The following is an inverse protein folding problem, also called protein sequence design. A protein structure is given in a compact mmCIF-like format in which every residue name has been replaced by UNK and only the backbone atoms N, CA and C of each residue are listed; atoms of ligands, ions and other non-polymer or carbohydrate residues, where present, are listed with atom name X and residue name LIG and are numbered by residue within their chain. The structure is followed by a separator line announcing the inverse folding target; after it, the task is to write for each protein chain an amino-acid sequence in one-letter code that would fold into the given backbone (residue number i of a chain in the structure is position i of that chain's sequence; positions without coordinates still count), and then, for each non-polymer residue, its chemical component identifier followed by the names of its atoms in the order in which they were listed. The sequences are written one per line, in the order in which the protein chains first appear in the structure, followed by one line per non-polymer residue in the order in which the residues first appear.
data_IF_007302686460
#
_entry.id   IF_007302686460
#
_cell.length_a   1.000
_cell.length_b   1.000
_cell.length_c   1.000
_cell.angle_alpha   90.00
_cell.angle_beta   90.00
_cell.angle_gamma   90.00
#
_symmetry.space_group_name_H-M   'P 1'
#
loop_
_entity.id
_entity.type
_entity.pdbx_description
1 polymer ?
#
# COMPACT_ATOMS: atom_id res chain seq x y z
N UNK A 1 32.07 -22.37 19.99
CA UNK A 1 31.77 -22.66 18.25
C UNK A 1 32.88 -24.33 17.85
N UNK A 2 32.18 -24.91 17.85
CA UNK A 2 32.75 -26.21 16.45
C UNK A 2 34.01 -25.78 15.47
N UNK A 3 35.61 -26.42 15.58
CA UNK A 3 35.96 -25.40 14.55
C UNK A 3 35.86 -25.79 13.48
N UNK A 4 34.68 -26.51 13.14
CA UNK A 4 33.92 -27.38 12.03
C UNK A 4 33.49 -25.68 11.10
N UNK A 5 32.22 -25.81 12.40
CA UNK A 5 31.61 -24.35 12.24
C UNK A 5 32.32 -22.87 11.82
N UNK A 6 33.11 -22.52 12.55
CA UNK A 6 33.96 -21.00 12.69
C UNK A 6 34.89 -21.48 10.94
N UNK A 7 35.56 -22.27 10.17
CA UNK A 7 35.89 -22.74 9.04
C UNK A 7 34.87 -22.46 8.61
N UNK A 8 33.68 -23.05 8.07
CA UNK A 8 32.30 -23.19 7.05
C UNK A 8 32.33 -21.36 7.23
N UNK A 9 31.97 -20.60 8.36
CA UNK A 9 31.91 -19.14 8.35
C UNK A 9 32.56 -19.05 8.04
N UNK A 10 33.86 -19.14 7.80
CA UNK A 10 35.09 -18.10 7.30
C UNK A 10 34.78 -18.65 5.50
N UNK A 11 34.96 -19.58 5.75
CA UNK A 11 34.69 -19.57 3.91
C UNK A 11 33.61 -19.02 3.49
N UNK A 12 32.74 -18.74 4.19
CA UNK A 12 31.21 -18.03 3.46
C UNK A 12 31.32 -16.55 3.62
N UNK A 13 32.49 -15.98 4.22
CA UNK A 13 33.17 -14.78 4.59
C UNK A 13 34.22 -14.21 3.52
N UNK A 14 34.97 -15.30 2.91
CA UNK A 14 35.93 -15.19 2.34
C UNK A 14 35.76 -15.49 0.75
N UNK A 15 34.19 -16.19 0.27
CA UNK A 15 33.79 -16.95 -0.94
C UNK A 15 33.36 -15.36 -2.15
N UNK A 16 33.36 -15.15 -2.83
CA UNK A 16 32.97 -14.43 -4.26
C UNK A 16 31.36 -15.42 -4.34
N UNK A 17 31.57 -16.47 -4.11
CA UNK A 17 30.17 -17.25 -4.99
C UNK A 17 29.96 -18.14 -3.56
N UNK A 18 29.30 -17.34 -3.09
CA UNK A 18 28.82 -18.40 -1.43
C UNK A 18 27.58 -19.70 -1.79
N UNK A 19 27.03 -19.30 -3.19
CA UNK A 19 26.23 -20.71 -3.85
C UNK A 19 26.90 -21.74 -3.82
N UNK A 20 28.37 -21.57 -4.50
CA UNK A 20 29.14 -22.86 -4.28
C UNK A 20 29.81 -23.44 -3.67
N UNK A 21 29.91 -22.28 -2.92
CA UNK A 21 31.00 -22.95 -1.39
C UNK A 21 29.65 -23.50 -0.09
N UNK A 22 28.65 -23.29 -0.77
CA UNK A 22 27.30 -23.91 0.29
C UNK A 22 27.36 -25.18 -0.04
N UNK A 23 27.11 -25.32 -1.65
CA UNK A 23 26.76 -27.13 -2.24
C UNK A 23 28.30 -27.95 -2.07
N UNK A 24 29.59 -27.34 -1.98
CA UNK A 24 31.09 -27.69 -1.61
C UNK A 24 30.95 -28.48 0.32
N UNK A 25 29.88 -27.32 0.80
CA UNK A 25 30.24 -28.00 2.06
C UNK A 25 29.02 -29.26 2.52
N UNK A 26 27.90 -28.94 2.03
CA UNK A 26 26.84 -30.07 1.99
C UNK A 26 27.79 -31.18 1.32
N UNK A 27 28.24 -31.11 0.86
CA UNK A 27 28.87 -32.53 -0.34
C UNK A 27 29.93 -32.82 0.70
N UNK A 28 30.52 -31.98 1.29
CA UNK A 28 31.38 -32.63 2.56
C UNK A 28 30.94 -33.55 3.58
N UNK A 29 29.74 -33.46 3.58
CA UNK A 29 28.79 -33.68 4.79
C UNK A 29 28.42 -32.40 5.79
N UNK A 30 28.82 -31.39 5.92
CA UNK A 30 28.46 -30.06 6.35
C UNK A 30 27.16 -29.98 7.18
N UNK A 31 26.58 -30.16 8.24
CA UNK A 31 24.89 -29.78 8.42
C UNK A 31 24.89 -28.36 8.44
N UNK A 32 24.69 -27.96 7.28
CA UNK A 32 24.66 -26.85 7.11
C UNK A 32 22.80 -26.20 7.97
N UNK A 33 21.94 -27.16 8.36
CA UNK A 33 20.80 -26.61 9.11
C UNK A 33 21.07 -26.07 10.59
N UNK A 34 22.64 -25.91 11.05
CA UNK A 34 23.24 -25.78 12.23
C UNK A 34 23.68 -24.16 12.25
N UNK A 35 23.10 -23.46 11.19
CA UNK A 35 23.86 -22.32 11.00
C UNK A 35 22.80 -21.52 11.59
N UNK A 36 23.22 -20.53 11.89
CA UNK A 36 23.04 -19.59 13.18
C UNK A 36 22.21 -18.39 12.34
N UNK A 37 21.15 -18.05 12.34
CA UNK A 37 20.56 -16.89 11.67
C UNK A 37 21.35 -15.68 11.39
N UNK A 38 22.22 -15.45 12.42
CA UNK A 38 23.67 -13.77 11.81
C UNK A 38 24.15 -14.58 10.04
N UNK A 39 24.45 -15.80 10.64
CA UNK A 39 25.17 -16.24 9.21
C UNK A 39 24.30 -16.85 7.94
N UNK A 40 23.24 -17.02 8.12
CA UNK A 40 22.01 -17.13 7.34
C UNK A 40 21.61 -15.87 6.85
N UNK A 41 21.60 -14.94 7.23
CA UNK A 41 20.65 -13.39 7.14
C UNK A 41 22.16 -12.82 6.14
N UNK A 42 23.22 -12.78 6.30
CA UNK A 42 24.34 -12.53 5.77
C UNK A 42 24.76 -13.35 4.18
N UNK A 43 24.51 -14.52 4.21
CA UNK A 43 24.43 -15.40 2.91
C UNK A 43 23.09 -14.60 2.37
N UNK A 44 22.49 -14.46 2.47
CA UNK A 44 21.27 -14.12 2.14
C UNK A 44 21.36 -12.68 1.26
N UNK A 45 21.72 -11.77 2.17
CA UNK A 45 22.16 -10.25 2.04
C UNK A 45 23.12 -10.23 0.98
N UNK A 46 24.16 -10.69 0.82
CA UNK A 46 25.52 -11.02 -0.48
C UNK A 46 25.07 -11.60 -1.43
N UNK A 47 23.66 -12.57 -1.32
CA UNK A 47 23.56 -13.23 -3.34
C UNK A 47 22.19 -12.09 -3.26
N UNK A 48 22.06 -11.14 -3.04
CA UNK A 48 20.81 -10.25 -2.82
C UNK A 48 19.52 -11.47 -3.24
N UNK A 49 19.07 -12.42 -2.69
CA UNK A 49 18.56 -13.12 -2.48
C UNK A 49 18.11 -14.05 -3.52
N UNK A 50 19.52 -14.35 -4.38
CA UNK A 50 19.92 -14.79 -5.87
C UNK A 50 20.16 -16.87 -5.02
N UNK A 51 19.41 -17.54 -6.12
CA UNK A 51 19.39 -19.10 -5.61
C UNK A 51 19.19 -19.23 -4.02
N UNK A 52 17.91 -18.66 -3.70
CA UNK A 52 17.12 -19.05 -2.10
C UNK A 52 16.86 -20.76 -2.52
N UNK A 53 16.11 -20.96 -3.42
CA UNK A 53 16.15 -22.24 -3.50
C UNK A 53 16.99 -23.52 -3.67
N UNK A 54 18.56 -23.10 -4.22
CA UNK A 54 19.70 -23.88 -3.81
C UNK A 54 20.21 -23.38 -2.35
N UNK A 55 19.67 -22.56 -1.37
CA UNK A 55 20.04 -22.42 0.06
C UNK A 55 19.19 -23.30 0.56
N UNK A 56 17.97 -23.26 0.52
CA UNK A 56 16.95 -24.69 1.15
C UNK A 56 17.11 -25.76 0.40
N UNK A 57 17.50 -26.34 -0.30
CA UNK A 57 17.68 -27.11 -0.71
C UNK A 57 18.92 -27.88 -0.62
N UNK A 58 19.97 -27.11 0.00
CA UNK A 58 21.35 -27.16 0.36
C UNK A 58 20.83 -27.51 2.47
N UNK A 59 19.39 -27.17 2.91
CA UNK A 59 19.18 -27.49 4.02
C UNK A 59 19.49 -27.00 5.32
N UNK A 60 19.65 -24.99 4.43
CA UNK A 60 19.84 -23.92 5.46
C UNK A 60 18.35 -23.66 5.89
N UNK A 61 18.35 -23.13 7.32
CA UNK A 61 17.22 -22.54 7.63
C UNK A 61 16.84 -21.24 7.30
N UNK A 62 15.68 -21.38 6.83
CA UNK A 62 15.20 -19.78 5.99
C UNK A 62 14.57 -19.18 6.87
N UNK A 63 13.72 -19.87 7.31
CA UNK A 63 12.75 -19.47 8.94
C UNK A 63 13.60 -19.11 10.37
N UNK A 64 14.48 -18.21 10.35
CA UNK A 64 15.59 -17.93 11.27
C UNK A 64 15.69 -16.30 10.96
N UNK A 65 16.02 -16.16 12.70
CA UNK A 65 16.39 -14.60 12.64
C UNK A 65 17.75 -14.21 13.13
N UNK A 66 18.32 -12.89 12.70
CA UNK A 66 20.02 -12.50 13.11
C UNK A 66 19.46 -11.93 15.08
N UNK A 67 20.18 -12.74 16.15
CA UNK A 67 19.32 -12.12 17.64
C UNK A 67 20.17 -10.81 17.25
N UNK A 68 20.94 -10.35 17.01
CA UNK A 68 21.63 -9.06 16.98
C UNK A 68 20.86 -7.63 16.48
N UNK A 69 20.26 -8.02 15.25
CA UNK A 69 19.79 -7.24 14.58
C UNK A 69 17.80 -7.54 14.58
N UNK A 70 16.90 -8.58 14.61
CA UNK A 70 15.98 -8.58 14.50
C UNK A 70 15.67 -9.16 13.47
N UNK A 71 16.73 -9.14 12.37
CA UNK A 71 16.38 -9.16 10.97
C UNK A 71 16.08 -10.19 10.55
N UNK A 72 15.25 -10.64 9.85
CA UNK A 72 15.11 -12.19 9.01
C UNK A 72 15.41 -12.05 7.75
N UNK A 73 15.80 -13.26 6.99
CA UNK A 73 15.73 -13.15 5.63
C UNK A 73 15.22 -12.34 4.64
N UNK A 74 13.60 -12.52 4.60
CA UNK A 74 13.20 -12.03 4.03
C UNK A 74 12.57 -10.45 4.46
N UNK A 75 12.93 -10.45 5.93
CA UNK A 75 13.07 -8.57 6.25
C UNK A 75 14.28 -7.82 5.35
N UNK A 76 15.23 -8.56 5.20
CA UNK A 76 16.29 -8.13 4.35
C UNK A 76 16.19 -8.29 3.00
N UNK A 77 15.34 -8.72 2.07
CA UNK A 77 15.13 -9.08 1.21
C UNK A 77 14.06 -7.49 0.56
N UNK A 78 13.02 -7.53 1.48
CA UNK A 78 12.09 -6.51 1.59
C UNK A 78 12.57 -5.13 1.51
N UNK A 79 13.26 -5.04 2.98
CA UNK A 79 14.49 -3.81 2.36
C UNK A 79 15.54 -3.45 1.82
N UNK A 80 15.80 -4.70 0.69
CA UNK A 80 16.61 -4.17 -0.65
C UNK A 80 15.60 -4.12 -2.17
N UNK A 81 13.97 -4.12 -1.66
CA UNK A 81 13.39 -4.75 -2.29
C UNK A 81 13.21 -5.40 -3.71
N UNK A 82 13.64 -6.47 -3.48
CA UNK A 82 13.61 -7.90 -4.27
C UNK A 82 12.91 -8.69 -4.25
N UNK A 83 11.87 -8.39 -5.80
CA UNK A 83 10.79 -9.20 -5.81
C UNK A 83 10.63 -10.44 -6.15
N UNK A 84 11.59 -11.23 -6.55
CA UNK A 84 11.63 -12.23 -7.00
C UNK A 84 11.39 -12.94 -5.97
N UNK A 85 13.01 -12.92 -5.18
CA UNK A 85 12.76 -13.67 -3.71
C UNK A 85 12.52 -13.49 -2.53
N UNK A 86 11.28 -12.00 -2.89
CA UNK A 86 10.85 -12.01 -1.37
C UNK A 86 9.26 -12.91 -1.75
N UNK A 87 8.79 -13.07 -3.31
CA UNK A 87 7.47 -13.87 -3.13
C UNK A 87 7.94 -15.26 -2.96
N UNK A 88 9.10 -15.54 -3.28
CA UNK A 88 9.64 -16.77 -3.35
C UNK A 88 9.38 -17.77 -1.67
N UNK A 89 9.86 -16.30 -0.98
CA UNK A 89 9.93 -16.92 0.38
C UNK A 89 8.52 -16.45 1.43
N UNK A 90 7.93 -15.89 0.83
CA UNK A 90 6.66 -15.53 1.27
C UNK A 90 6.17 -17.24 0.91
N UNK A 91 6.21 -17.78 -0.02
CA UNK A 91 5.51 -19.04 -0.63
C UNK A 91 6.08 -20.42 0.40
N UNK A 92 6.80 -20.37 1.52
CA UNK A 92 7.85 -20.69 1.35
C UNK A 92 7.78 -21.23 3.63
N UNK A 93 8.05 -19.83 3.62
CA UNK A 93 7.68 -18.93 5.22
C UNK A 93 6.45 -19.53 5.75
N UNK A 94 6.41 -19.93 7.07
CA UNK A 94 4.92 -20.16 7.83
C UNK A 94 4.49 -18.73 8.66
N UNK A 95 3.82 -18.76 8.70
CA UNK A 95 2.89 -17.31 8.65
C UNK A 95 3.35 -16.48 10.24
N UNK A 96 4.06 -16.91 10.98
CA UNK A 96 4.81 -16.54 12.17
C UNK A 96 6.01 -15.64 11.27
N UNK A 97 6.89 -15.91 10.87
CA UNK A 97 7.92 -15.48 10.23
C UNK A 97 7.66 -14.63 9.51
N UNK A 98 6.18 -14.38 8.23
CA UNK A 98 5.67 -13.27 7.80
C UNK A 98 5.55 -12.39 8.30
N UNK A 99 4.73 -12.35 9.86
CA UNK A 99 4.54 -11.43 10.68
C UNK A 99 5.68 -10.89 11.60
N UNK A 100 6.91 -11.08 11.34
CA UNK A 100 8.22 -10.73 12.40
C UNK A 100 8.77 -9.45 12.39
N UNK A 101 8.81 -8.58 12.89
CA UNK A 101 9.20 -7.64 13.25
C UNK A 101 10.75 -7.53 13.76
N UNK A 102 11.98 -6.94 13.05
CA UNK A 102 12.86 -6.83 13.27
C UNK A 102 12.95 -5.84 15.03
N UNK A 103 14.39 -5.44 15.43
CA UNK A 103 14.94 -4.53 16.22
C UNK A 103 14.25 -3.14 16.18
N UNK A 104 14.10 -2.43 15.06
CA UNK A 104 13.88 -1.39 14.11
C UNK A 104 12.65 -1.35 14.24
N UNK A 105 11.64 -2.26 14.54
CA UNK A 105 10.24 -1.91 14.34
C UNK A 105 10.00 -2.44 12.83
N UNK A 106 10.43 -2.77 11.65
CA UNK A 106 10.49 -2.75 10.60
C UNK A 106 9.83 -4.25 10.64
N UNK A 107 8.70 -4.44 9.88
CA UNK A 107 8.32 -5.35 9.38
C UNK A 107 8.31 -5.85 7.90
N UNK A 108 7.92 -7.09 7.20
CA UNK A 108 8.09 -7.42 5.53
C UNK A 108 6.98 -6.34 5.29
N UNK A 109 5.66 -6.21 5.72
CA UNK A 109 4.61 -5.23 5.27
C UNK A 109 4.88 -4.05 5.44
N UNK A 110 5.48 -3.32 6.18
CA UNK A 110 5.98 -2.01 6.43
C UNK A 110 7.09 -1.56 5.71
N UNK A 111 8.36 -2.16 5.06
CA UNK A 111 9.19 -2.51 4.27
C UNK A 111 8.65 -2.62 2.99
N UNK A 112 7.88 -3.32 2.39
CA UNK A 112 6.69 -3.68 1.28
C UNK A 112 6.23 -2.23 0.78
N UNK A 113 5.87 -1.43 2.02
CA UNK A 113 5.18 -0.46 1.64
C UNK A 113 5.65 0.67 1.52
N UNK A 114 7.24 1.21 2.32
CA UNK A 114 8.35 2.06 2.13
C UNK A 114 8.87 1.74 0.73
N UNK A 115 9.08 0.68 0.36
CA UNK A 115 9.33 0.20 -0.95
C UNK A 115 8.52 0.50 -2.45
N UNK A 116 7.39 0.87 -2.23
CA UNK A 116 6.63 0.69 -3.09
C UNK A 116 6.32 -0.45 -3.90
N UNK A 117 5.95 -1.64 -3.23
CA UNK A 117 5.94 -3.05 -3.93
C UNK A 117 4.17 -3.45 -4.11
N UNK A 118 3.45 -2.45 -4.67
CA UNK A 118 2.08 -2.80 -5.04
C UNK A 118 1.74 -2.85 -6.21
N UNK A 119 2.74 -3.41 -7.06
CA UNK A 119 1.86 -3.81 -8.45
C UNK A 119 2.94 -4.91 -8.77
N UNK A 120 4.01 -5.61 -7.77
CA UNK A 120 4.65 -6.80 -8.15
C UNK A 120 4.36 -8.51 -7.73
N UNK A 121 3.45 -7.56 -7.16
CA UNK A 121 2.50 -9.17 -6.66
C UNK A 121 3.06 -9.76 -4.64
N UNK A 122 4.32 -9.23 -4.53
CA UNK A 122 4.76 -9.24 -3.48
C UNK A 122 3.60 -9.07 -1.80
N UNK A 123 2.85 -7.92 -2.31
CA UNK A 123 2.17 -7.36 -1.03
C UNK A 123 1.00 -8.05 -0.73
N UNK A 124 0.40 -8.52 -2.52
CA UNK A 124 -0.46 -9.41 -2.40
C UNK A 124 -0.41 -10.57 -1.66
N UNK A 125 1.04 -11.49 -2.02
CA UNK A 125 0.96 -12.71 -1.85
C UNK A 125 1.24 -12.53 -0.17
N UNK A 126 1.66 -11.64 0.51
CA UNK A 126 1.97 -11.50 2.21
C UNK A 126 0.50 -11.30 2.54
N UNK A 127 0.03 -10.40 1.93
CA UNK A 127 -1.32 -10.18 2.76
C UNK A 127 -2.64 -11.49 2.32
N UNK A 128 -2.33 -12.10 1.24
CA UNK A 128 -3.25 -13.88 0.84
C UNK A 128 -2.47 -14.69 2.24
N UNK A 129 -1.35 -14.65 2.76
CA UNK A 129 -0.86 -15.31 3.89
C UNK A 129 -1.25 -15.15 5.20
N UNK A 130 -0.99 -13.71 5.72
CA UNK A 130 -1.63 -13.38 6.76
C UNK A 130 -3.12 -12.79 7.15
N UNK A 131 -3.57 -13.64 8.29
CA UNK A 131 -4.98 -13.71 8.80
C UNK A 131 -5.20 -11.79 8.78
N UNK A 132 -6.13 -11.45 8.33
CA UNK A 132 -6.65 -10.13 8.67
C UNK A 132 -6.27 -9.44 10.41
N UNK A 133 -6.84 -10.33 11.07
CA UNK A 133 -7.27 -10.22 12.74
C UNK A 133 -5.89 -9.85 13.35
N UNK A 134 -4.73 -9.33 12.56
CA UNK A 134 -3.51 -9.46 13.18
C UNK A 134 -3.61 -7.73 12.59
N UNK A 135 -4.04 -7.36 12.12
CA UNK A 135 -4.65 -5.73 11.96
C UNK A 135 -5.16 -4.98 12.27
N UNK A 136 -5.65 -5.35 13.55
CA UNK A 136 -7.19 -5.16 14.71
C UNK A 136 -5.88 -4.61 16.40
N UNK A 137 -4.63 -5.53 16.40
CA UNK A 137 -3.79 -4.92 17.51
C UNK A 137 -3.29 -3.49 17.24
N UNK A 138 -3.86 -2.55 18.16
CA UNK A 138 -3.30 -1.06 17.98
C UNK A 138 -1.93 -1.22 18.80
N UNK A 139 -1.32 -1.81 19.13
CA UNK A 139 0.08 -2.17 19.78
C UNK A 139 0.95 -2.58 19.17
N UNK A 140 0.31 -2.99 17.87
CA UNK A 140 1.89 -3.90 17.02
C UNK A 140 2.05 -2.42 15.93
N UNK A 141 2.62 -1.65 16.47
CA UNK A 141 2.78 -0.28 14.96
C UNK A 141 3.29 -1.17 13.64
N UNK A 142 4.13 -2.14 13.23
CA UNK A 142 5.19 -2.53 12.51
C UNK A 142 4.62 -3.24 11.71
N UNK A 143 3.05 -3.98 11.89
CA UNK A 143 2.33 -4.87 10.89
C UNK A 143 1.55 -3.85 10.86
N UNK A 144 1.00 -3.15 10.82
CA UNK A 144 -0.58 -2.42 11.03
C UNK A 144 -0.49 -2.27 9.43
N UNK A 145 -1.78 -2.10 8.70
CA UNK A 145 -2.49 -1.68 7.76
C UNK A 145 -2.44 -0.44 7.38
N UNK A 146 -1.53 0.46 6.90
CA UNK A 146 -1.83 2.13 6.48
C UNK A 146 -3.11 2.54 6.88
N UNK A 147 -4.12 2.58 7.25
CA UNK A 147 -5.78 3.44 6.45
C UNK A 147 -5.83 4.45 5.97
N UNK A 148 -4.47 5.43 6.56
CA UNK A 148 -4.45 6.58 6.39
C UNK A 148 -3.56 7.55 4.95
N UNK A 149 -4.69 7.68 3.96
CA UNK A 149 -3.70 8.32 2.58
C UNK A 149 -2.59 8.56 3.06
N UNK A 150 -2.62 9.52 4.14
CA UNK A 150 -1.28 10.85 4.71
C UNK A 150 -0.03 9.94 5.26
N UNK A 151 -0.30 8.93 5.94
CA UNK A 151 0.45 8.19 6.60
C UNK A 151 0.96 7.01 5.71
N UNK A 152 0.08 6.56 4.84
CA UNK A 152 0.69 5.84 3.43
C UNK A 152 1.78 6.51 3.00
N UNK A 153 1.08 8.03 2.51
CA UNK A 153 1.86 8.92 1.76
C UNK A 153 3.82 9.11 2.63
N UNK A 154 3.18 9.28 3.49
CA UNK A 154 4.65 9.37 4.08
C UNK A 154 5.57 8.52 4.50
N UNK A 155 4.95 6.69 4.61
CA UNK A 155 5.40 5.54 4.15
C UNK A 155 6.23 5.49 3.37
N UNK A 156 5.91 5.93 1.76
CA UNK A 156 6.32 5.84 0.93
C UNK A 156 7.88 6.79 0.85
N UNK A 157 8.53 5.76 0.77
CA UNK A 157 10.38 6.84 0.66
C UNK A 157 10.64 6.55 -1.02
N UNK A 158 10.22 6.33 -1.82
CA UNK A 158 10.09 6.23 -3.33
C UNK A 158 9.83 7.52 -4.05
N UNK A 159 10.50 8.19 -5.22
CA UNK A 159 9.90 8.93 -5.97
C UNK A 159 9.37 8.30 -7.24
N UNK A 160 9.89 6.88 -7.42
CA UNK A 160 9.26 6.58 -8.71
C UNK A 160 7.45 6.25 -8.22
N UNK A 161 6.89 7.23 -9.28
CA UNK A 161 5.28 7.51 -9.49
C UNK A 161 4.83 6.21 -10.01
N UNK A 162 5.12 5.21 -10.69
CA UNK A 162 4.72 3.42 -11.29
C UNK A 162 4.22 2.97 -9.54
N UNK A 163 5.87 2.90 -8.88
CA UNK A 163 5.48 2.21 -7.52
C UNK A 163 4.82 2.80 -6.38
N UNK A 164 4.54 4.41 -6.10
CA UNK A 164 3.43 4.94 -5.45
C UNK A 164 2.13 4.31 -5.89
N UNK A 165 1.93 4.86 -6.83
CA UNK A 165 0.93 4.62 -8.25
C UNK A 165 0.09 3.09 -6.79
N UNK A 166 0.77 2.03 -7.45
CA UNK A 166 0.90 0.43 -7.05
C UNK A 166 0.37 0.33 -6.12
N UNK A 167 1.24 1.00 -4.89
CA UNK A 167 0.62 1.10 -3.33
C UNK A 167 -0.60 1.65 -3.53
N UNK A 168 -1.01 2.16 -4.06
CA UNK A 168 -2.32 3.30 -3.87
C UNK A 168 -3.39 2.34 -4.11
N UNK A 169 -2.94 1.24 -5.34
CA UNK A 169 -4.67 0.66 -5.65
C UNK A 169 -4.06 -0.40 -5.42
N UNK A 170 -3.15 -1.43 -4.49
CA UNK A 170 -3.50 -1.89 -3.29
C UNK A 170 -3.49 -1.63 -2.20
N UNK A 171 -3.13 -0.81 -1.73
CA UNK A 171 -3.98 -0.02 -0.68
C UNK A 171 -5.66 -0.07 -0.42
N UNK A 172 -5.86 0.41 -1.79
CA UNK A 172 -7.46 0.37 -2.10
C UNK A 172 -8.09 -0.81 -2.02
N UNK A 173 -7.30 -1.93 -3.05
CA UNK A 173 -8.21 -3.32 -2.72
C UNK A 173 -7.48 -4.00 -1.61
N UNK A 174 -7.29 -3.46 -0.70
CA UNK A 174 -7.26 -4.08 0.94
C UNK A 174 -8.21 -3.40 1.61
N UNK A 175 -8.27 -1.83 1.32
CA UNK A 175 -9.15 -1.10 2.40
C UNK A 175 -10.81 -1.57 2.36
N UNK A 176 -10.83 -2.08 0.29
CA UNK A 176 -11.84 -2.60 -0.22
C UNK A 176 -11.87 -3.94 -0.19
N UNK A 177 -12.28 -4.74 0.79
CA UNK A 177 -12.88 -5.99 0.74
C UNK A 177 -14.34 -6.08 0.73
N UNK A 178 -14.26 -6.88 -0.58
CA UNK A 178 -15.46 -6.95 -1.67
C UNK A 178 -16.13 -5.53 -2.79
N UNK A 179 -14.87 -5.64 -3.81
CA UNK A 179 -15.64 -5.11 -5.24
C UNK A 179 -15.24 -6.24 -5.71
N UNK A 180 -14.89 -7.46 -5.76
CA UNK A 180 -14.55 -8.44 -6.92
C UNK A 180 -15.51 -9.00 -7.48
N UNK A 181 -16.86 -8.94 -6.43
CA UNK A 181 -17.70 -9.70 -6.84
C UNK A 181 -19.07 -8.91 -8.47
N UNK A 182 -18.72 -8.58 -9.01
CA UNK A 182 -19.03 -7.72 -10.29
C UNK A 182 -19.86 -9.18 -10.92
N UNK A 183 -21.07 -9.88 -10.29
CA UNK A 183 -22.03 -10.02 -11.59
C UNK A 183 -23.68 -10.53 -10.78
N UNK A 184 -23.57 -10.31 -9.35
CA UNK A 184 -24.90 -10.43 -8.76
C UNK A 184 -25.27 -9.39 -7.42
N UNK A 185 -24.63 -8.40 -7.00
CA UNK A 185 -24.67 -7.97 -6.31
C UNK A 185 -26.33 -7.04 -6.34
N UNK A 186 -26.95 -6.69 -5.42
CA UNK A 186 -28.23 -6.32 -5.73
C UNK A 186 -28.48 -4.78 -5.69
N UNK A 187 -28.86 -3.98 -5.58
CA UNK A 187 -29.09 -2.60 -5.50
C UNK A 187 -28.73 -1.85 -4.23
N UNK A 188 -29.63 -3.27 -3.63
CA UNK A 188 -29.69 -2.13 -1.55
C UNK A 188 -27.64 -2.87 -0.97
N UNK A 189 -27.23 -3.84 -1.78
CA UNK A 189 -25.94 -3.99 -0.98
C UNK A 189 -24.73 -2.74 -1.52
N UNK A 190 -25.40 -2.77 -2.89
CA UNK A 190 -24.00 -1.58 -3.39
C UNK A 190 -24.63 -0.30 -2.90
N UNK A 191 -25.93 0.62 -2.59
CA UNK A 191 -26.06 1.54 -2.06
C UNK A 191 -25.50 1.72 -0.52
N UNK A 192 -25.15 0.03 -0.21
CA UNK A 192 -24.85 0.44 1.74
C UNK A 192 -23.50 0.56 1.05
N UNK A 193 -22.45 -0.25 -0.01
CA UNK A 193 -21.25 0.02 0.01
C UNK A 193 -20.97 1.41 -0.68
N UNK A 194 -21.70 2.35 -1.01
CA UNK A 194 -21.35 4.00 -1.34
C UNK A 194 -21.57 4.47 -0.37
N UNK A 195 -22.47 3.98 0.89
CA UNK A 195 -22.77 4.96 2.07
C UNK A 195 -21.97 4.93 2.75
N UNK A 196 -21.25 3.73 3.01
CA UNK A 196 -20.02 3.20 3.59
C UNK A 196 -18.77 3.44 3.15
N UNK A 197 -18.42 4.08 1.84
CA UNK A 197 -17.46 4.56 1.41
C UNK A 197 -17.83 6.29 1.72
N UNK A 198 -18.88 6.80 1.37
CA UNK A 198 -18.80 7.95 1.55
C UNK A 198 -18.65 8.48 2.36
N UNK A 199 -19.13 7.71 3.64
CA UNK A 199 -18.79 8.23 5.30
C UNK A 199 -17.61 8.22 5.69
N UNK A 200 -16.69 7.27 4.89
CA UNK A 200 -15.05 7.00 5.18
C UNK A 200 -14.23 7.92 4.15
N UNK A 201 -14.56 8.82 3.53
CA UNK A 201 -13.76 9.87 2.54
C UNK A 201 -14.58 10.94 2.55
N UNK A 202 -15.66 10.89 2.09
CA UNK A 202 -16.44 12.88 1.85
C UNK A 202 -16.99 13.10 3.07
N UNK A 203 -17.90 12.60 3.66
CA UNK A 203 -17.96 12.80 5.21
C UNK A 203 -17.08 13.00 6.07
N UNK A 204 -15.98 12.40 6.00
CA UNK A 204 -14.88 12.24 6.93
C UNK A 204 -14.34 13.99 7.07
N UNK A 205 -14.15 14.33 5.59
CA UNK A 205 -13.90 15.55 5.29
C UNK A 205 -14.98 17.04 5.77
N UNK A 206 -16.03 16.26 5.59
CA UNK A 206 -17.13 17.38 5.81
C UNK A 206 -17.14 17.48 7.24
N UNK A 207 -17.02 16.97 8.23
CA UNK A 207 -16.74 16.90 9.73
C UNK A 207 -15.47 17.90 10.09
N UNK A 208 -14.45 17.25 9.21
CA UNK A 208 -13.44 18.50 9.09
C UNK A 208 -13.60 19.54 9.00
N UNK A 209 -14.66 20.11 8.29
CA UNK A 209 -14.82 21.37 7.49
C UNK A 209 -15.51 22.24 8.35
N UNK A 210 -16.58 21.33 9.54
CA UNK A 210 -17.34 21.75 10.19
C UNK A 210 -16.61 21.41 11.84
N UNK A 211 -15.57 21.12 11.81
CA UNK A 211 -14.76 21.27 12.83
C UNK A 211 -14.27 22.38 13.62
N UNK A 212 -14.60 23.38 14.42
CA UNK A 212 -14.23 24.84 15.11
C UNK A 212 -12.45 24.36 15.09
N UNK A 213 -12.35 23.36 14.85
CA UNK A 213 -10.56 23.49 15.50
C UNK A 213 -9.32 22.95 14.67
N UNK A 214 -10.44 22.81 13.11
CA UNK A 214 -9.81 22.38 11.91
C UNK A 214 -9.07 23.75 11.34
N UNK A 215 -7.55 23.31 10.58
CA UNK A 215 -7.01 24.58 10.33
C UNK A 215 -7.47 24.67 8.63
N UNK A 216 -7.91 25.70 8.07
CA UNK A 216 -8.23 25.81 7.03
C UNK A 216 -7.60 25.30 5.30
N UNK A 217 -5.80 25.46 6.02
CA UNK A 217 -4.98 24.47 4.88
C UNK A 217 -4.65 23.08 4.99
N UNK A 218 -4.95 22.80 5.87
CA UNK A 218 -4.89 21.10 6.30
C UNK A 218 -6.29 21.05 5.79
N UNK A 219 -8.00 21.00 6.26
CA UNK A 219 -8.65 20.65 5.61
C UNK A 219 -8.85 20.86 3.76
N UNK A 220 -8.14 21.87 3.40
CA UNK A 220 -7.88 22.12 1.50
C UNK A 220 -7.04 20.76 1.39
N UNK A 221 -6.23 20.70 1.49
CA UNK A 221 -5.12 19.79 1.26
C UNK A 221 -5.62 18.08 1.52
N UNK A 222 -6.51 17.97 2.56
CA UNK A 222 -7.43 16.81 2.64
C UNK A 222 -8.29 16.81 1.62
N UNK A 223 -9.22 18.10 1.22
CA UNK A 223 -10.20 17.66 -0.10
C UNK A 223 -9.73 17.83 -1.39
N UNK A 224 -8.15 17.91 -0.88
CA UNK A 224 -7.58 18.16 -2.24
C UNK A 224 -7.11 16.42 -2.69
N UNK A 225 -6.48 15.86 -1.36
CA UNK A 225 -5.94 14.44 -1.71
C UNK A 225 -7.18 13.48 -1.90
N UNK A 226 -8.68 13.61 -1.38
CA UNK A 226 -9.64 12.54 -1.28
C UNK A 226 -10.00 12.91 -2.95
N UNK A 227 -10.50 14.00 -3.40
CA UNK A 227 -10.69 14.03 -4.81
C UNK A 227 -9.92 13.40 -6.44
N UNK A 228 -8.06 13.62 -5.61
CA UNK A 228 -7.39 12.52 -6.27
C UNK A 228 -7.55 11.04 -6.42
N UNK A 229 -7.80 10.95 -5.39
CA UNK A 229 -8.22 9.49 -4.97
C UNK A 229 -9.79 9.33 -5.77
N UNK A 230 -10.52 9.42 -5.43
CA UNK A 230 -12.32 9.55 -6.11
C UNK A 230 -12.08 9.52 -7.99
N UNK A 231 -11.11 10.27 -8.03
CA UNK A 231 -10.43 10.93 -9.69
C UNK A 231 -10.13 9.09 -10.33
N UNK A 232 -9.11 9.07 -9.13
CA UNK A 232 -8.57 7.38 -9.53
C UNK A 232 -9.18 6.32 -9.42
N UNK A 233 -10.06 6.27 -8.84
CA UNK A 233 -11.15 5.25 -8.85
C UNK A 233 -11.89 4.99 -9.61
N UNK A 234 -12.76 5.95 -10.21
CA UNK A 234 -13.52 6.73 -11.05
C UNK A 234 -12.83 5.91 -12.44
N UNK A 235 -11.50 6.19 -12.92
CA UNK A 235 -10.87 6.20 -13.86
C UNK A 235 -10.20 4.11 -14.42
N UNK A 236 -10.19 3.90 -12.90
CA UNK A 236 -9.88 2.61 -12.40
C UNK A 236 -11.23 1.92 -12.83
N UNK A 237 -12.36 1.99 -12.91
CA UNK A 237 -13.72 1.82 -12.71
C UNK A 237 -13.97 1.08 -11.26
N UNK A 238 -13.13 1.60 -10.71
CA UNK A 238 -13.57 0.51 -9.27
C UNK A 238 -14.75 1.22 -8.70
N UNK A 239 -15.18 2.88 -8.70
CA UNK A 239 -16.28 3.22 -8.35
C UNK A 239 -17.04 3.88 -9.38
N UNK A 240 -18.77 4.08 -9.49
CA UNK A 240 -19.31 4.03 -10.42
C UNK A 240 -19.94 5.63 -10.59
N UNK A 241 -20.09 5.67 -11.12
CA UNK A 241 -20.58 7.08 -11.42
C UNK A 241 -21.65 7.81 -10.27
N UNK A 242 -22.67 6.56 -9.88
CA UNK A 242 -23.74 6.60 -8.77
C UNK A 242 -22.97 6.71 -7.51
N UNK A 243 -21.58 6.82 -7.32
CA UNK A 243 -21.18 7.35 -6.11
C UNK A 243 -20.29 8.90 -5.76
N UNK A 244 -20.85 9.76 -6.90
CA UNK A 244 -20.83 10.64 -6.69
C UNK A 244 -22.02 11.47 -6.71
N UNK A 245 -23.46 10.87 -7.35
CA UNK A 245 -24.56 11.40 -6.58
C UNK A 245 -24.36 11.11 -4.87
N UNK A 246 -23.97 9.75 -4.31
CA UNK A 246 -24.10 9.93 -2.71
C UNK A 246 -23.17 11.18 -2.22
N UNK A 247 -21.96 11.54 -3.23
CA UNK A 247 -21.29 12.55 -2.38
C UNK A 247 -22.41 13.67 -2.26
N UNK A 248 -22.65 14.42 -3.45
CA UNK A 248 -23.45 15.32 -3.56
C UNK A 248 -24.22 15.74 -2.41
N UNK A 249 -25.13 14.34 -2.43
CA UNK A 249 -25.91 14.60 -1.71
C UNK A 249 -25.64 14.71 -0.14
N UNK A 250 -24.66 14.22 0.11
CA UNK A 250 -23.90 14.07 1.56
C UNK A 250 -23.47 15.78 1.98
N UNK A 251 -22.93 16.34 0.62
CA UNK A 251 -22.69 17.60 0.66
C UNK A 251 -23.54 19.15 0.81
N UNK A 252 -24.64 18.31 0.42
CA UNK A 252 -26.26 19.24 0.34
C UNK A 252 -26.74 18.98 2.02
N UNK A 253 -26.81 17.81 2.43
CA UNK A 253 -27.43 17.68 3.40
C UNK A 253 -26.29 18.27 4.43
N UNK A 254 -25.36 18.69 4.52
CA UNK A 254 -24.31 19.30 4.99
C UNK A 254 -24.38 21.36 5.21
N UNK A 255 -24.69 21.64 3.97
CA UNK A 255 -25.12 22.79 3.78
C UNK A 255 -26.50 23.06 4.20
N UNK A 256 -27.00 22.18 3.91
CA UNK A 256 -28.71 22.79 4.95
C UNK A 256 -29.13 23.61 5.68
N UNK A 257 -30.03 24.36 5.92
CA UNK A 257 -30.35 25.35 6.59
C UNK A 257 -30.87 24.73 7.93
N UNK A 258 -30.97 23.67 8.32
CA UNK A 258 -31.31 23.28 9.70
C UNK A 258 -30.05 22.91 10.81
N UNK A 259 -29.11 23.35 10.35
CA UNK A 259 -27.92 23.24 11.51
C UNK A 259 -28.06 24.19 12.58
N UNK A 260 -27.94 23.65 14.01
CA UNK A 260 -28.09 23.94 15.46
C UNK A 260 -26.84 25.19 15.71
N UNK A 261 -26.12 25.42 14.63
CA UNK A 261 -25.34 26.18 14.72
C UNK A 261 -24.89 27.31 13.23
N UNK A 262 -24.28 28.17 13.02
CA UNK A 262 -24.68 28.86 10.88
C UNK A 262 -23.18 28.65 11.30
N UNK A 263 -22.92 28.05 10.18
CA UNK A 263 -21.22 28.18 9.42
C UNK A 263 -20.85 29.33 9.49
N UNK A 264 -19.07 29.28 9.70
CA UNK A 264 -18.33 30.79 9.03
C UNK A 264 -18.06 30.73 7.83
N UNK A 265 -18.29 32.06 7.27
CA UNK A 265 -17.87 32.00 5.79
C UNK A 265 -16.80 30.88 5.19
N UNK A 266 -15.54 30.54 5.40
CA UNK A 266 -14.82 30.14 5.46
C UNK A 266 -15.24 28.81 5.39
N UNK A 267 -16.27 27.84 5.78
CA UNK A 267 -16.45 26.33 6.43
C UNK A 267 -17.35 26.45 4.81
N UNK A 268 -18.55 27.46 4.78
CA UNK A 268 -18.98 27.33 3.26
C UNK A 268 -18.12 27.74 2.14
N UNK A 269 -17.13 28.03 2.40
CA UNK A 269 -16.71 28.18 0.96
C UNK A 269 -15.89 27.00 0.72
N UNK A 270 -15.41 25.85 1.67
CA UNK A 270 -14.88 24.95 1.55
C UNK A 270 -15.92 23.56 1.42
N UNK A 271 -16.94 23.95 1.31
CA UNK A 271 -18.38 23.25 1.25
C UNK A 271 -18.21 23.40 -0.02
N UNK A 272 -18.64 24.33 -0.30
CA UNK A 272 -18.92 24.69 -1.48
C UNK A 272 -17.96 24.30 -3.28
N UNK A 273 -16.47 24.34 -2.39
CA UNK A 273 -15.90 24.19 -3.49
C UNK A 273 -15.43 21.83 -3.23
N UNK A 274 -15.67 21.25 -2.47
CA UNK A 274 -16.64 20.39 -2.29
C UNK A 274 -17.30 19.88 -3.12
N UNK A 275 -18.39 20.48 -3.04
CA UNK A 275 -19.71 20.33 -4.36
C UNK A 275 -19.17 20.97 -5.81
N UNK A 276 -18.40 21.89 -5.99
CA UNK A 276 -18.06 22.07 -7.18
C UNK A 276 -16.98 21.38 -7.92
N UNK A 277 -16.43 20.53 -6.95
CA UNK A 277 -15.54 19.35 -7.69
C UNK A 277 -16.14 18.38 -7.64
N UNK A 278 -17.40 17.92 -7.05
CA UNK A 278 -18.05 16.06 -7.05
C UNK A 278 -19.03 16.46 -8.66
N UNK A 279 -19.32 17.83 -8.59
CA UNK A 279 -20.16 18.00 -9.81
C UNK A 279 -19.51 18.26 -10.78
N UNK A 280 -18.20 18.46 -11.26
CA UNK A 280 -17.29 18.54 -12.00
C UNK A 280 -16.88 17.17 -12.35
N UNK A 281 -16.65 16.44 -11.83
CA UNK A 281 -16.18 15.28 -11.95
C UNK A 281 -17.27 14.56 -12.51
N UNK A 282 -18.52 14.58 -12.18
CA UNK A 282 -19.91 13.85 -12.49
C UNK A 282 -19.80 14.46 -14.42
N UNK A 283 -19.58 16.10 -14.57
CA UNK A 283 -19.85 16.18 -15.87
C UNK A 283 -18.65 15.57 -16.37
N UNK A 284 -17.28 15.44 -16.50
CA UNK A 284 -16.41 15.01 -16.89
C UNK A 284 -16.79 13.81 -17.58
N UNK A 285 -17.44 12.80 -16.52
CA UNK A 285 -16.98 11.42 -17.00
C UNK A 285 -18.45 10.76 -17.44
N UNK A 286 -19.56 11.64 -17.67
CA UNK A 286 -20.86 11.64 -18.17
C UNK A 286 -21.24 12.58 -19.61
N UNK A 287 -21.55 12.01 -20.27
CA UNK A 287 -21.60 10.35 -20.54
C UNK A 287 -20.26 9.16 -20.16
N UNK A 288 -20.67 8.11 -19.99
CA UNK A 288 -19.21 7.22 -19.58
C UNK A 288 -19.40 6.44 -20.63
N UNK A 289 -18.25 6.71 -21.93
CA UNK A 289 -17.91 6.04 -23.01
C UNK A 289 -17.10 4.77 -22.07
N UNK A 290 -17.70 4.12 -22.59
CA UNK A 290 -17.71 2.42 -21.84
C UNK A 290 -15.69 2.32 -22.09
N UNK A 291 -15.26 2.15 -20.81
CA UNK A 291 -13.97 1.82 -20.74
C UNK A 291 -13.35 1.23 -21.30
N UNK A 292 -13.75 0.08 -22.21
CA UNK A 292 -13.73 -0.84 -23.75
C UNK A 292 -13.10 0.18 -24.85
N UNK A 293 -13.46 1.29 -24.89
CA UNK A 293 -13.58 2.31 -26.12
C UNK A 293 -12.31 3.04 -25.88
N UNK A 294 -12.22 3.37 -24.64
CA UNK A 294 -10.70 4.44 -23.88
C UNK A 294 -9.43 3.68 -24.02
N UNK A 295 -9.20 3.71 -25.73
CA UNK A 295 -7.77 3.72 -25.63
C UNK A 295 -6.72 4.88 -24.68
N UNK A 296 -5.81 4.19 -23.92
CA UNK A 296 -4.72 4.95 -23.32
C UNK A 296 -4.94 6.57 -23.45
N UNK A 297 -4.63 6.69 -25.15
CA UNK A 297 -4.43 7.73 -25.64
C UNK A 297 -5.42 8.66 -25.81
N UNK A 298 -6.50 8.47 -25.24
CA UNK A 298 -7.74 9.52 -25.19
C UNK A 298 -7.69 9.76 -23.77
N UNK A 299 -7.46 9.03 -22.89
CA UNK A 299 -7.87 8.99 -21.04
C UNK A 299 -6.70 10.26 -21.21
N UNK A 300 -5.55 9.82 -21.58
CA UNK A 300 -4.42 10.78 -21.43
C UNK A 300 -4.39 12.02 -22.33
N UNK A 301 -4.90 12.27 -23.02
CA UNK A 301 -5.01 13.63 -24.15
C UNK A 301 -6.63 14.52 -23.31
N UNK A 302 -8.00 13.82 -22.73
CA UNK A 302 -8.96 14.46 -21.96
C UNK A 302 -8.14 14.71 -20.19
N UNK A 303 -7.12 14.39 -19.78
CA UNK A 303 -6.30 14.60 -18.62
C UNK A 303 -5.79 15.78 -18.86
N UNK A 304 -4.78 15.91 -19.68
CA UNK A 304 -3.88 17.17 -20.20
C UNK A 304 -5.02 18.03 -20.55
N UNK A 305 -6.09 17.96 -21.03
CA UNK A 305 -7.43 18.74 -21.18
C UNK A 305 -7.81 19.40 -19.93
N UNK A 306 -7.88 18.64 -19.02
CA UNK A 306 -8.89 18.89 -18.13
C UNK A 306 -7.93 19.57 -17.13
N UNK A 307 -6.39 18.96 -16.73
CA UNK A 307 -5.10 19.44 -15.97
C UNK A 307 -4.87 21.15 -17.02
N UNK A 308 -5.10 21.44 -17.83
CA UNK A 308 -4.83 22.96 -19.08
C UNK A 308 -6.01 24.10 -18.57
N UNK A 309 -6.76 23.46 -17.82
CA UNK A 309 -8.24 24.34 -17.16
C UNK A 309 -7.97 24.79 -16.19
N UNK A 310 -7.55 23.99 -15.54
CA UNK A 310 -7.53 24.18 -14.15
C UNK A 310 -6.27 25.05 -13.76
N UNK A 311 -5.38 25.44 -14.91
CA UNK A 311 -3.99 26.03 -14.71
C UNK A 311 -4.70 27.85 -15.14
N UNK A 312 -5.77 27.94 -15.43
CA UNK A 312 -6.33 28.97 -16.43
C UNK A 312 -6.87 30.04 -15.35
N UNK A 313 -7.15 29.46 -14.20
CA UNK A 313 -8.00 30.80 -12.70
C UNK A 313 -6.83 31.00 -11.68
N UNK A 314 -5.65 31.37 -11.71
CA UNK A 314 -5.13 31.98 -10.64
C UNK A 314 -5.02 33.71 -11.67
N UNK A 315 -5.31 34.35 -11.47
CA UNK A 315 -4.62 35.45 -11.68
C UNK A 315 -3.82 35.70 -10.57
N UNK A 316 -2.09 36.07 -10.94
CA UNK A 316 -1.62 36.63 -9.60
C UNK A 316 -1.58 38.07 -10.10
N UNK A 317 -2.01 38.68 -9.22
CA UNK A 317 -1.68 39.83 -8.77
C UNK A 317 -2.66 40.20 -7.40
#
# INVERSE_FOLDING_TARGET
MDLKMARAIQAFQTSNYSLETVRRLQNSGFDLSQLSGEVTCRLVARNFGLGMKNLIDCGIKIDCVDRRTGNSPLILLAAEGLCGPIRFLIDHLPEEHLRHSNHESKSVLSLLLIRGHGNCGCLEALLQRISLSVFENPSDTSNRVILSVTELLESIKTSSIDRVTGVFKLWISLNYIDLEQETALDLESRTNINEGLTKRTVRAILQDCQSIWADPRTTSFSIYLVFQLIIKLLILGRIRLDFLDCCLKEVESTISVDQPRPLKETQIEQLERIQMRTAQLKRIFEPVAPLKFLTILSLRRYLQRAMRSTTKSFPIT
#
